data_IF_641225298967
#
_entry.id   IF_641225298967
#
_cell.length_a   1.000
_cell.length_b   1.000
_cell.length_c   1.000
_cell.angle_alpha   90.00
_cell.angle_beta   90.00
_cell.angle_gamma   90.00
#
_symmetry.space_group_name_H-M   'P 1'
#
loop_
_entity.id
_entity.type
_entity.pdbx_description
1 polymer ?
#
# COMPACT_ATOMS: atom_id res chain seq x y z
N UNK A 1 32.53 -4.73 19.12
CA UNK A 1 33.67 -4.95 18.31
C UNK A 1 32.95 -5.63 17.12
N UNK A 2 32.52 -4.93 15.85
CA UNK A 2 32.51 -5.32 14.53
C UNK A 2 32.80 -6.93 14.10
N UNK A 3 33.70 -7.03 14.19
CA UNK A 3 34.63 -8.24 13.90
C UNK A 3 34.24 -9.48 14.47
N UNK A 4 33.31 -9.19 16.19
CA UNK A 4 32.38 -10.75 16.21
C UNK A 4 30.96 -10.33 16.25
N UNK A 5 30.51 -9.72 15.16
CA UNK A 5 29.19 -9.49 15.24
C UNK A 5 29.05 -10.84 13.34
N UNK A 6 28.39 -11.55 13.84
CA UNK A 6 28.24 -13.23 12.69
C UNK A 6 26.77 -12.89 11.78
N UNK A 7 25.85 -12.23 13.35
CA UNK A 7 24.14 -11.85 12.68
C UNK A 7 23.50 -10.53 13.28
N UNK A 8 23.09 -10.52 12.32
CA UNK A 8 21.98 -9.38 12.55
C UNK A 8 20.76 -9.07 12.16
N UNK A 9 19.93 -8.70 13.44
CA UNK A 9 18.30 -8.62 13.06
C UNK A 9 18.28 -6.78 12.24
N UNK A 10 17.52 -6.80 11.37
CA UNK A 10 17.78 -5.31 11.23
C UNK A 10 15.41 -5.29 10.84
N UNK A 11 15.00 -4.37 11.58
CA UNK A 11 13.71 -4.43 12.07
C UNK A 11 13.22 -2.65 12.21
N UNK A 12 12.50 -2.55 11.41
CA UNK A 12 11.33 -1.46 11.32
C UNK A 12 11.12 -1.60 9.79
N UNK A 13 9.82 -0.54 9.41
CA UNK A 13 9.66 -0.92 7.66
C UNK A 13 10.21 0.10 7.24
N UNK A 14 11.09 1.47 7.53
CA UNK A 14 12.03 2.05 6.90
C UNK A 14 13.31 1.91 6.76
N UNK A 15 13.83 0.40 7.33
CA UNK A 15 14.52 -0.01 7.08
C UNK A 15 15.51 -0.61 5.90
N UNK A 16 13.77 -0.93 4.72
CA UNK A 16 13.76 -1.52 3.68
C UNK A 16 13.16 -0.55 2.62
N UNK A 17 13.32 0.87 2.75
CA UNK A 17 12.75 1.71 1.86
C UNK A 17 13.67 3.17 1.75
N UNK A 18 13.51 3.48 0.19
CA UNK A 18 14.05 4.86 0.24
C UNK A 18 13.46 5.76 1.33
N UNK A 19 13.71 7.00 2.24
CA UNK A 19 13.15 7.76 3.13
C UNK A 19 13.52 8.87 3.03
N UNK A 20 12.26 9.84 2.58
CA UNK A 20 12.56 10.95 2.07
C UNK A 20 11.38 11.81 3.09
N UNK A 21 11.64 13.43 3.08
CA UNK A 21 10.36 14.27 3.04
C UNK A 21 9.58 14.26 1.93
N UNK A 22 8.30 14.16 2.13
CA UNK A 22 7.17 13.88 1.18
C UNK A 22 6.95 15.62 0.76
N UNK A 23 5.62 15.63 -0.50
CA UNK A 23 5.98 17.34 -0.82
C UNK A 23 6.83 17.67 -1.28
N UNK A 24 6.82 19.08 -1.47
CA UNK A 24 7.64 19.69 -2.56
C UNK A 24 8.96 19.67 -2.07
N UNK A 25 9.34 18.95 -0.93
CA UNK A 25 10.78 18.55 -0.72
C UNK A 25 11.01 17.07 -1.89
N UNK A 26 10.32 16.74 -2.39
CA UNK A 26 10.46 14.97 -2.47
C UNK A 26 11.31 15.17 -3.93
N UNK A 27 12.31 14.51 -3.87
CA UNK A 27 12.95 14.13 -5.07
C UNK A 27 13.15 12.65 -5.72
N UNK A 28 12.75 12.52 -6.75
CA UNK A 28 13.38 11.12 -7.32
C UNK A 28 14.85 11.05 -7.03
N UNK A 29 15.29 10.31 -6.34
CA UNK A 29 16.39 10.00 -6.28
C UNK A 29 17.15 8.84 -7.97
N UNK A 30 18.26 8.57 -8.50
CA UNK A 30 18.70 8.06 -9.56
C UNK A 30 19.48 7.12 -8.96
N UNK A 31 19.68 6.64 -7.64
CA UNK A 31 19.68 5.49 -6.77
C UNK A 31 19.59 6.03 -5.65
N UNK A 32 18.87 4.66 -4.56
CA UNK A 32 19.06 4.89 -3.30
C UNK A 32 19.39 3.35 -2.61
N UNK A 33 20.47 3.79 -1.55
CA UNK A 33 20.63 2.62 -0.78
C UNK A 33 19.96 2.44 0.28
N UNK A 34 19.05 1.56 0.76
CA UNK A 34 18.11 1.42 2.02
C UNK A 34 18.85 0.84 2.89
N UNK A 35 18.97 1.09 4.29
CA UNK A 35 19.91 0.52 5.47
C UNK A 35 19.62 -1.12 5.06
N UNK A 36 18.68 -1.80 4.57
CA UNK A 36 18.92 -3.18 4.46
C UNK A 36 20.06 -3.49 3.43
N UNK A 37 20.11 -3.01 2.38
CA UNK A 37 20.89 -2.81 1.29
C UNK A 37 22.53 -2.45 1.52
N UNK A 38 22.83 -1.48 2.49
CA UNK A 38 23.59 -1.12 2.86
C UNK A 38 24.39 -1.93 3.68
N UNK A 39 23.64 -2.47 4.65
CA UNK A 39 24.27 -3.65 5.36
C UNK A 39 24.55 -5.08 4.33
N UNK A 40 23.63 -5.47 3.88
CA UNK A 40 24.12 -6.62 2.59
C UNK A 40 24.86 -6.33 2.00
N UNK A 41 25.58 -5.29 1.12
CA UNK A 41 26.85 -4.58 0.38
C UNK A 41 28.14 -4.89 1.03
N UNK A 42 27.94 -4.27 2.62
CA UNK A 42 29.13 -4.21 3.23
C UNK A 42 29.90 -5.82 3.78
N UNK A 43 28.92 -6.42 4.09
CA UNK A 43 28.51 -7.32 4.89
C UNK A 43 29.32 -9.12 4.08
N UNK A 44 29.79 -9.23 3.55
CA UNK A 44 29.73 -11.32 2.65
C UNK A 44 29.84 -11.80 3.57
N UNK A 45 29.94 -11.73 4.72
CA UNK A 45 29.96 -13.23 5.58
C UNK A 45 29.14 -12.69 6.87
N UNK A 46 28.24 -11.63 7.03
CA UNK A 46 26.89 -11.17 7.67
C UNK A 46 25.58 -11.88 7.61
N UNK A 47 25.23 -12.72 8.34
CA UNK A 47 24.01 -13.40 8.12
C UNK A 47 23.18 -12.04 8.57
N UNK A 48 22.21 -11.65 7.60
CA UNK A 48 21.39 -10.39 7.80
C UNK A 48 19.38 -11.30 7.96
N UNK A 49 19.10 -10.79 8.71
CA UNK A 49 17.59 -11.29 9.01
C UNK A 49 16.82 -9.98 8.71
N UNK A 50 15.90 -9.96 8.39
CA UNK A 50 14.42 -8.52 8.00
C UNK A 50 13.50 -8.94 8.45
N UNK A 51 12.76 -7.92 9.64
CA UNK A 51 11.35 -8.42 9.96
C UNK A 51 10.94 -6.37 9.68
N UNK A 52 9.47 -6.21 9.05
CA UNK A 52 9.30 -4.68 8.97
C UNK A 52 8.65 -4.42 10.89
N UNK A 53 7.98 -5.55 11.21
CA UNK A 53 7.41 -5.35 12.95
C UNK A 53 6.16 -4.82 12.95
N UNK A 54 5.67 -3.81 12.09
CA UNK A 54 4.52 -2.92 11.25
C UNK A 54 4.64 -3.05 10.00
N UNK A 55 3.66 -3.87 9.49
CA UNK A 55 3.14 -3.58 8.04
C UNK A 55 3.01 -1.75 7.39
N UNK A 56 3.63 -2.00 6.26
CA UNK A 56 3.67 -0.37 5.37
C UNK A 56 2.19 -0.59 4.47
N UNK A 57 1.85 0.47 4.06
CA UNK A 57 0.73 0.57 3.01
C UNK A 57 1.59 0.06 1.55
N UNK A 58 2.70 0.16 1.42
CA UNK A 58 3.45 -0.03 0.16
C UNK A 58 3.23 -1.46 0.14
N UNK A 59 3.33 -2.41 1.79
CA UNK A 59 3.67 -3.82 1.56
C UNK A 59 2.30 -4.13 1.27
N UNK A 60 1.61 -3.71 2.21
CA UNK A 60 0.36 -4.02 2.22
C UNK A 60 -0.57 -4.04 0.40
N UNK A 61 -0.13 -3.03 -0.38
CA UNK A 61 -0.80 -2.99 -1.58
C UNK A 61 -0.06 -4.11 -2.49
N UNK A 62 1.56 -4.15 -2.51
CA UNK A 62 2.09 -4.73 -3.53
C UNK A 62 1.68 -6.62 -3.19
N UNK A 63 1.26 -6.83 -1.67
CA UNK A 63 0.86 -7.96 -1.32
C UNK A 63 -0.37 -8.55 -1.33
N UNK A 64 -0.95 -7.83 -1.72
CA UNK A 64 -2.95 -7.74 -1.52
C UNK A 64 -3.29 -8.58 -2.60
N UNK A 65 -3.86 -9.37 -2.53
CA UNK A 65 -4.38 -10.84 -3.67
C UNK A 65 -5.70 -10.20 -3.75
N UNK A 66 -6.33 -10.05 -4.84
CA UNK A 66 -7.51 -10.13 -5.76
C UNK A 66 -7.40 -11.06 -6.93
N UNK A 67 -8.77 -11.19 -6.99
CA UNK A 67 -9.28 -11.80 -8.62
C UNK A 67 -10.64 -11.25 -9.27
N UNK A 68 -9.90 -11.54 -10.47
CA UNK A 68 -11.39 -11.23 -11.34
C UNK A 68 -12.73 -10.97 -10.95
N UNK A 69 -13.05 -12.45 -10.34
CA UNK A 69 -14.47 -12.48 -10.18
C UNK A 69 -14.56 -14.41 -9.14
N UNK A 70 -15.67 -14.02 -8.69
CA UNK A 70 -16.24 -15.67 -7.79
C UNK A 70 -15.30 -16.84 -8.62
N UNK A 71 -14.95 -17.41 -8.02
CA UNK A 71 -14.74 -18.92 -8.94
C UNK A 71 -13.24 -19.09 -9.74
N UNK A 72 -12.95 -17.30 -9.58
CA UNK A 72 -11.83 -17.17 -11.15
C UNK A 72 -10.46 -17.57 -10.67
N UNK A 73 -8.92 -18.27 -11.22
CA UNK A 73 -7.89 -18.04 -10.21
C UNK A 73 -6.97 -16.93 -11.12
N UNK A 74 -7.60 -15.94 -11.90
CA UNK A 74 -6.92 -14.96 -12.75
C UNK A 74 -6.97 -14.11 -11.83
N UNK A 75 -5.66 -13.39 -11.23
CA UNK A 75 -5.10 -12.51 -10.14
C UNK A 75 -5.59 -10.80 -10.94
N UNK A 76 -6.20 -9.91 -10.07
CA UNK A 76 -6.26 -8.82 -10.17
C UNK A 76 -7.58 -7.98 -10.21
N UNK A 77 -7.93 -7.49 -10.15
CA UNK A 77 -9.34 -6.34 -10.44
C UNK A 77 -9.90 -6.08 -11.86
N UNK A 78 -10.98 -6.58 -12.60
CA UNK A 78 -11.39 -5.84 -13.39
C UNK A 78 -11.22 -4.30 -13.07
N UNK A 79 -10.75 -3.19 -14.31
CA UNK A 79 -10.40 -1.83 -13.87
C UNK A 79 -10.97 -0.92 -14.94
N UNK A 80 -12.13 -0.38 -14.73
CA UNK A 80 -12.68 0.79 -15.86
C UNK A 80 -12.39 1.81 -15.41
N UNK A 81 -11.84 2.73 -16.54
CA UNK A 81 -11.43 4.11 -16.55
C UNK A 81 -12.57 4.91 -17.64
N UNK A 82 -12.17 6.29 -16.49
CA UNK A 82 -13.50 6.74 -17.46
C UNK A 82 -12.82 8.60 -17.54
N UNK A 83 -13.56 8.74 -18.81
CA UNK A 83 -12.85 10.47 -19.39
C UNK A 83 -14.04 11.10 -17.95
N UNK A 84 -14.44 10.79 -17.37
CA UNK A 84 -14.92 11.58 -16.60
C UNK A 84 -15.48 11.40 -15.14
N UNK A 85 -15.41 12.77 -14.05
CA UNK A 85 -15.48 12.68 -12.18
C UNK A 85 -16.95 11.72 -12.17
N UNK A 86 -17.40 10.61 -12.95
CA UNK A 86 -19.11 10.48 -12.60
C UNK A 86 -19.00 8.72 -13.25
N UNK A 87 -18.25 8.38 -13.14
CA UNK A 87 -18.03 6.84 -13.73
C UNK A 87 -19.25 6.61 -15.00
N UNK A 88 -19.58 7.42 -15.38
CA UNK A 88 -20.99 7.56 -16.36
C UNK A 88 -20.19 7.12 -17.71
N UNK A 89 -21.06 6.59 -18.66
CA UNK A 89 -21.30 6.15 -20.01
C UNK A 89 -20.24 5.01 -19.91
N UNK A 90 -19.67 4.43 -21.01
CA UNK A 90 -18.76 3.43 -21.61
C UNK A 90 -17.74 3.66 -21.13
N UNK A 91 -16.59 2.70 -20.22
CA UNK A 91 -15.26 3.19 -19.90
C UNK A 91 -14.37 3.41 -21.30
N UNK A 92 -13.72 4.34 -21.09
CA UNK A 92 -12.34 4.71 -22.33
C UNK A 92 -11.67 3.46 -22.43
N UNK A 93 -11.22 2.67 -21.20
CA UNK A 93 -10.86 1.42 -20.80
C UNK A 93 -10.82 0.81 -20.11
N UNK A 94 -10.76 -0.84 -20.60
CA UNK A 94 -10.91 -1.91 -19.79
C UNK A 94 -9.78 -2.54 -19.60
N UNK A 95 -8.77 -2.95 -18.29
CA UNK A 95 -8.05 -3.36 -18.03
C UNK A 95 -8.03 -4.85 -16.74
N UNK A 96 -7.38 -5.30 -16.49
CA UNK A 96 -7.14 -6.48 -15.60
C UNK A 96 -5.83 -5.57 -14.83
N UNK A 97 -6.34 -4.66 -13.35
CA UNK A 97 -5.20 -4.34 -12.59
C UNK A 97 -4.69 -5.51 -11.56
N UNK A 98 -3.33 -5.98 -11.81
CA UNK A 98 -3.16 -6.81 -10.42
C UNK A 98 -2.82 -6.14 -8.92
N UNK A 99 -2.57 -5.00 -9.11
CA UNK A 99 -2.29 -3.95 -8.28
C UNK A 99 -3.19 -2.34 -8.36
N UNK A 100 -3.80 -1.89 -7.72
CA UNK A 100 -4.00 -0.86 -7.36
C UNK A 100 -3.35 0.08 -6.74
N UNK A 101 -2.33 0.86 -7.27
CA UNK A 101 -1.31 1.61 -7.16
C UNK A 101 -1.00 2.75 -8.08
N UNK A 102 -1.89 3.64 -8.15
CA UNK A 102 -1.29 4.62 -9.67
C UNK A 102 -1.32 5.98 -8.59
N UNK A 103 -1.08 6.86 -9.11
CA UNK A 103 0.33 7.53 -8.42
C UNK A 103 1.34 7.13 -7.30
N UNK A 104 2.12 8.68 -7.43
CA UNK A 104 3.00 8.12 -6.28
C UNK A 104 3.82 9.48 -6.29
N UNK A 105 2.76 10.79 -5.96
CA UNK A 105 3.23 11.80 -5.81
C UNK A 105 3.33 12.41 -7.22
N UNK A 106 2.68 13.90 -7.64
CA UNK A 106 2.98 14.24 -8.97
C UNK A 106 3.40 14.60 -10.29
N UNK A 107 3.78 13.27 -10.38
CA UNK A 107 4.24 12.67 -11.74
C UNK A 107 4.15 10.93 -11.82
N UNK A 108 3.75 10.73 -13.10
CA UNK A 108 4.27 9.20 -13.88
C UNK A 108 2.84 8.39 -14.16
N UNK A 109 2.46 7.64 -13.20
CA UNK A 109 1.13 6.73 -13.10
C UNK A 109 0.55 7.20 -14.22
N UNK A 110 -0.12 7.78 -14.56
CA UNK A 110 -1.60 8.19 -15.39
C UNK A 110 -1.17 8.41 -16.90
N UNK A 111 -0.14 8.74 -17.03
CA UNK A 111 0.28 9.10 -17.90
C UNK A 111 0.77 7.58 -18.79
N UNK A 112 1.55 6.82 -18.27
CA UNK A 112 2.32 5.58 -18.79
C UNK A 112 0.56 4.65 -19.05
N UNK A 113 -0.48 5.06 -18.21
CA UNK A 113 -1.72 4.20 -18.95
C UNK A 113 -2.89 4.68 -19.71
N UNK A 114 -2.59 5.68 -20.57
CA UNK A 114 -3.28 6.71 -21.19
C UNK A 114 -4.42 6.46 -20.81
N UNK A 115 -4.81 7.27 -19.05
CA UNK A 115 -5.42 7.86 -18.65
C UNK A 115 -5.18 9.76 -18.21
N UNK A 116 -6.13 10.19 -18.03
CA UNK A 116 -6.30 11.45 -18.26
C UNK A 116 -5.68 11.71 -16.33
N UNK A 117 -4.79 13.10 -16.50
CA UNK A 117 -4.17 13.50 -14.96
C UNK A 117 -5.12 13.78 -13.64
N UNK A 118 -6.05 14.64 -14.20
CA UNK A 118 -7.41 14.60 -13.72
C UNK A 118 -8.51 14.90 -14.15
N UNK A 119 -9.57 15.23 -13.63
CA UNK A 119 -10.91 14.97 -14.40
C UNK A 119 -11.63 13.71 -14.70
N UNK A 120 -11.39 12.92 -14.19
CA UNK A 120 -11.05 11.18 -14.53
C UNK A 120 -11.76 10.47 -13.25
N UNK A 121 -12.07 9.54 -13.74
CA UNK A 121 -12.76 8.00 -12.60
C UNK A 121 -12.67 7.02 -12.70
N UNK A 122 -12.46 6.28 -12.11
CA UNK A 122 -12.31 4.72 -11.77
C UNK A 122 -12.89 3.63 -10.80
N UNK A 123 -13.03 2.40 -11.51
CA UNK A 123 -13.78 1.50 -10.72
C UNK A 123 -13.08 0.28 -11.27
N UNK A 124 -12.43 -0.74 -9.79
CA UNK A 124 -11.90 -1.66 -9.77
C UNK A 124 -12.95 -2.45 -9.17
N UNK A 125 -13.17 -3.58 -9.73
CA UNK A 125 -14.54 -4.99 -9.38
C UNK A 125 -13.20 -6.09 -9.11
N UNK A 126 -13.87 -7.14 -8.50
CA UNK A 126 -13.30 -8.21 -8.02
C UNK A 126 -13.93 -9.26 -7.12
N UNK A 127 -12.50 -9.85 -6.03
CA UNK A 127 -12.86 -10.07 -4.94
C UNK A 127 -11.97 -10.39 -4.31
N UNK A 128 -12.11 -10.59 -2.98
CA UNK A 128 -11.03 -11.55 -1.96
C UNK A 128 -11.42 -12.36 -1.90
N UNK A 129 -10.11 -13.48 -1.10
CA UNK A 129 -9.75 -14.84 -0.52
C UNK A 129 -9.06 -14.65 0.40
N UNK A 130 -9.76 -14.57 1.73
CA UNK A 130 -9.09 -14.77 3.06
C UNK A 130 -8.46 -16.39 3.10
N UNK A 131 -7.50 -16.30 3.32
CA UNK A 131 -6.57 -17.86 3.97
C UNK A 131 -6.71 -18.69 4.82
N UNK A 132 -7.48 -17.56 5.92
CA UNK A 132 -7.63 -18.07 7.25
C UNK A 132 -9.09 -16.96 7.84
N UNK A 133 -9.71 -17.75 8.85
CA UNK A 133 -10.75 -17.12 9.57
C UNK A 133 -10.16 -16.05 10.27
N UNK A 134 -10.01 -14.88 10.04
CA UNK A 134 -9.90 -13.82 10.52
C UNK A 134 -10.33 -12.19 10.51
N UNK A 135 -9.55 -11.44 11.43
CA UNK A 135 -9.78 -10.20 11.02
C UNK A 135 -8.74 -9.18 10.01
N UNK A 136 -9.25 -8.64 9.12
CA UNK A 136 -8.68 -8.48 7.74
C UNK A 136 -8.71 -6.67 7.71
N UNK A 137 -7.30 -6.30 7.37
CA UNK A 137 -7.39 -4.63 7.61
C UNK A 137 -7.43 -4.11 5.78
N UNK A 138 -8.63 -3.37 5.43
CA UNK A 138 -8.23 -2.82 4.05
C UNK A 138 -7.99 -1.38 4.50
N UNK A 139 -7.30 -1.22 3.45
CA UNK A 139 -6.79 0.11 3.44
C UNK A 139 -6.72 0.95 1.76
N UNK A 140 -7.42 2.22 1.96
CA UNK A 140 -7.80 3.01 0.94
C UNK A 140 -6.64 4.52 1.23
N UNK A 141 -5.63 4.70 0.36
CA UNK A 141 -5.37 6.24 0.28
C UNK A 141 -5.28 6.43 -1.21
N UNK A 142 -5.90 8.09 -1.13
CA UNK A 142 -6.08 8.76 -2.40
C UNK A 142 -6.09 10.04 -2.40
N UNK A 143 -6.16 10.82 -3.24
CA UNK A 143 -6.67 12.19 -3.54
C UNK A 143 -7.79 12.19 -3.78
N UNK A 144 -9.24 13.30 -3.41
CA UNK A 144 -10.63 13.56 -4.12
C UNK A 144 -11.12 11.76 -3.72
N UNK A 145 -12.21 11.88 -4.52
CA UNK A 145 -13.05 11.24 -3.82
C UNK A 145 -12.86 9.42 -3.81
N UNK A 146 -12.94 8.93 -3.01
CA UNK A 146 -13.15 7.67 -3.13
C UNK A 146 -14.15 6.84 -2.06
N UNK A 147 -14.30 5.39 -2.62
CA UNK A 147 -15.40 4.52 -1.54
C UNK A 147 -15.10 3.24 -2.14
N UNK A 148 -15.02 2.44 -0.92
CA UNK A 148 -14.86 0.77 -1.01
C UNK A 148 -16.22 0.04 -0.31
N UNK A 149 -16.61 -0.78 -1.56
CA UNK A 149 -17.47 -1.62 -1.02
C UNK A 149 -16.82 -3.14 -0.62
N UNK A 150 -17.55 -3.42 0.36
CA UNK A 150 -16.76 -5.10 0.75
C UNK A 150 -18.33 -6.24 0.85
N UNK A 151 -18.52 -7.19 0.05
CA UNK A 151 -19.74 -7.75 -0.20
C UNK A 151 -20.75 -6.93 -0.48
N UNK A 152 -21.72 -6.39 0.35
CA UNK A 152 -23.36 -6.01 0.32
C UNK A 152 -22.54 -4.41 0.68
N UNK A 153 -21.50 -4.30 1.65
CA UNK A 153 -21.42 -3.28 2.31
C UNK A 153 -20.25 -1.83 1.90
N UNK A 154 -21.00 -1.17 1.81
CA UNK A 154 -20.24 0.20 1.66
C UNK A 154 -19.43 0.37 2.89
N UNK A 155 -17.84 0.35 3.58
CA UNK A 155 -17.33 0.37 3.98
C UNK A 155 -16.48 1.82 4.24
N UNK A 156 -16.34 1.85 3.22
CA UNK A 156 -15.59 3.20 3.35
C UNK A 156 -16.02 3.74 2.43
N UNK A 157 -16.59 5.33 2.61
CA UNK A 157 -17.13 6.63 1.73
C UNK A 157 -16.29 8.10 2.21
N UNK A 158 -15.61 8.20 1.45
CA UNK A 158 -15.05 9.62 1.48
C UNK A 158 -15.27 10.34 -0.36
N UNK A 159 -16.62 10.35 -0.49
CA UNK A 159 -16.82 10.50 -2.18
C UNK A 159 -16.96 12.23 -1.62
N UNK A 160 -15.61 12.89 -2.08
CA UNK A 160 -15.81 13.98 -1.93
C UNK A 160 -14.63 14.52 -2.47
N UNK A 161 -14.26 16.02 -2.99
CA UNK A 161 -13.17 17.19 -3.32
C UNK A 161 -11.92 17.27 -2.24
N UNK A 162 -11.10 16.18 -2.05
CA UNK A 162 -10.03 16.20 -0.80
C UNK A 162 -8.52 16.23 -1.03
N UNK A 163 -7.93 17.07 0.12
CA UNK A 163 -6.24 16.45 -0.13
C UNK A 163 -5.97 14.94 0.02
N UNK A 164 -4.94 14.74 -0.08
CA UNK A 164 -4.91 13.40 0.02
C UNK A 164 -5.33 12.81 1.67
N UNK A 165 -5.85 11.59 1.57
CA UNK A 165 -6.48 10.96 2.60
C UNK A 165 -6.24 9.27 2.63
N UNK A 166 -6.55 8.97 3.92
CA UNK A 166 -6.13 7.21 4.56
C UNK A 166 -7.43 7.03 5.00
N UNK A 167 -7.81 6.01 4.50
CA UNK A 167 -8.81 5.32 5.76
C UNK A 167 -8.83 3.91 5.28
N UNK A 168 -8.97 3.62 6.62
CA UNK A 168 -8.87 2.10 6.84
C UNK A 168 -10.05 1.29 7.66
N UNK A 169 -10.59 0.03 7.23
CA UNK A 169 -11.19 -0.36 7.95
C UNK A 169 -10.99 -2.12 8.80
N UNK A 170 -11.82 -2.41 9.85
CA UNK A 170 -10.98 -3.91 9.96
C UNK A 170 -12.34 -4.78 9.70
N UNK A 171 -12.66 -5.73 9.00
CA UNK A 171 -13.77 -6.95 8.77
C UNK A 171 -13.06 -8.07 8.98
N UNK A 172 -14.16 -9.12 10.46
CA UNK A 172 -14.05 -10.34 10.06
C UNK A 172 -14.28 -11.04 9.01
N UNK A 173 -13.16 -11.94 8.62
CA UNK A 173 -13.44 -12.79 6.69
C UNK A 173 -13.40 -13.90 7.17
N UNK A 174 -14.08 -14.88 6.67
CA UNK A 174 -14.23 -16.48 7.03
C UNK A 174 -13.17 -16.74 5.64
N UNK A 175 -11.86 -17.77 6.01
CA UNK A 175 -11.80 -18.98 5.49
C UNK A 175 -12.49 -19.60 3.83
N UNK A 176 -11.96 -19.48 3.03
CA UNK A 176 -12.23 -19.82 1.90
C UNK A 176 -13.77 -19.84 1.29
N UNK A 177 -14.26 -18.25 1.75
CA UNK A 177 -15.09 -17.13 1.04
C UNK A 177 -14.41 -16.27 0.54
N UNK A 178 -15.53 -15.68 -0.81
CA UNK A 178 -15.52 -15.42 -1.57
C UNK A 178 -16.02 -13.74 -1.24
N UNK A 179 -15.37 -12.48 -1.11
CA UNK A 179 -16.03 -11.39 -1.15
C UNK A 179 -15.70 -10.50 -1.96
N UNK A 180 -17.06 -10.06 -2.63
CA UNK A 180 -16.72 -8.83 -3.62
C UNK A 180 -16.27 -7.93 -3.18
N UNK A 181 -15.41 -7.06 -4.09
CA UNK A 181 -15.04 -6.21 -3.53
C UNK A 181 -15.33 -4.61 -5.04
N UNK A 182 -15.52 -3.96 -4.51
CA UNK A 182 -15.66 -2.70 -5.63
C UNK A 182 -15.01 -1.31 -4.69
N UNK A 183 -13.81 -0.76 -5.63
CA UNK A 183 -13.37 0.50 -5.21
C UNK A 183 -13.82 1.75 -6.59
N UNK A 184 -14.38 2.48 -6.07
CA UNK A 184 -14.77 3.34 -7.19
C UNK A 184 -13.59 4.44 -6.59
N UNK A 185 -13.42 5.62 -7.86
CA UNK A 185 -12.20 6.72 -7.31
C UNK A 185 -12.70 7.81 -8.49
N UNK A 186 -12.52 8.82 -7.97
CA UNK A 186 -12.54 10.01 -9.02
C UNK A 186 -11.54 11.01 -8.60
N UNK A 187 -10.71 11.70 -9.36
CA UNK A 187 -9.99 12.79 -9.66
C UNK A 187 -10.10 13.88 -10.24
N UNK A 188 -10.56 15.28 -9.59
CA UNK A 188 -10.90 16.51 -10.35
C UNK A 188 -10.09 17.46 -10.23
N UNK A 189 -9.91 17.84 -8.85
CA UNK A 189 -8.95 19.09 -8.39
C UNK A 189 -7.46 18.42 -8.20
N UNK A 190 -7.15 17.57 -8.03
CA UNK A 190 -6.38 16.88 -7.68
C UNK A 190 -5.34 15.96 -8.92
N UNK A 191 -4.29 15.09 -9.35
CA UNK A 191 -3.79 14.52 -9.50
C UNK A 191 -4.07 12.97 -9.45
N UNK A 192 -4.75 12.17 -10.02
CA UNK A 192 -4.57 10.87 -9.97
C UNK A 192 -3.68 9.84 -9.01
N UNK A 193 -4.07 9.74 -7.84
CA UNK A 193 -3.11 8.89 -6.58
C UNK A 193 -4.45 8.34 -5.90
N UNK A 194 -4.51 6.66 -6.19
CA UNK A 194 -5.12 6.04 -5.55
C UNK A 194 -3.94 4.78 -5.31
N UNK A 195 -4.35 4.39 -3.93
CA UNK A 195 -3.49 3.07 -3.53
C UNK A 195 -4.59 2.21 -2.47
N UNK A 196 -4.89 0.79 -3.06
CA UNK A 196 -5.52 -0.04 -2.22
C UNK A 196 -5.29 -1.25 -1.88
N UNK A 197 -5.31 -1.64 -0.73
CA UNK A 197 -4.71 -3.33 -0.38
C UNK A 197 -5.57 -3.43 0.85
N UNK A 198 -4.89 -4.97 0.88
CA UNK A 198 -5.76 -5.58 2.36
C UNK A 198 -5.08 -6.34 3.00
N UNK A 199 -4.78 -6.67 4.24
CA UNK A 199 -4.06 -7.90 4.49
C UNK A 199 -5.04 -8.33 6.06
N UNK A 200 -4.44 -9.84 5.94
CA UNK A 200 -4.52 -9.88 8.12
C UNK A 200 -4.42 -8.89 8.80
N UNK A 201 -5.21 -8.91 9.63
CA UNK A 201 -5.25 -7.65 11.15
C UNK A 201 -4.02 -8.06 11.76
N UNK A 202 -3.51 -8.08 11.83
CA UNK A 202 -2.09 -8.73 12.46
C UNK A 202 -0.96 -7.66 12.83
N UNK A 203 0.00 -7.79 14.23
CA UNK A 203 1.15 -6.99 14.16
C UNK A 203 1.98 -7.98 13.74
N UNK A 204 3.29 -7.71 12.99
CA UNK A 204 4.57 -9.03 12.93
C UNK A 204 5.58 -8.73 13.68
N UNK A 205 5.26 -8.29 15.28
CA UNK A 205 5.99 -8.14 16.26
C UNK A 205 6.96 -9.50 16.80
N UNK A 206 6.05 -10.30 16.32
CA UNK A 206 6.43 -12.07 17.02
C UNK A 206 7.58 -12.05 15.88
N UNK A 207 7.42 -11.65 14.98
CA UNK A 207 8.46 -12.14 14.32
C UNK A 207 9.77 -11.53 13.94
N UNK A 208 9.88 -9.91 14.27
CA UNK A 208 10.43 -9.35 14.87
C UNK A 208 11.71 -9.33 16.00
N UNK A 209 10.53 -10.07 17.10
CA UNK A 209 11.37 -10.30 17.65
C UNK A 209 12.01 -11.40 17.99
N UNK A 210 11.02 -12.54 17.47
CA UNK A 210 12.16 -13.80 17.09
C UNK A 210 13.61 -13.58 16.36
N UNK A 211 13.91 -12.89 15.19
CA UNK A 211 14.90 -12.92 14.75
C UNK A 211 16.11 -12.18 15.17
N UNK A 212 15.18 -10.76 16.18
CA UNK A 212 16.33 -9.94 17.03
C UNK A 212 16.89 -10.96 18.15
N UNK A 213 15.77 -11.87 18.63
CA UNK A 213 16.78 -13.11 19.51
C UNK A 213 17.80 -14.34 19.14
N UNK A 214 17.64 -14.62 17.80
CA UNK A 214 18.68 -14.89 17.14
C UNK A 214 19.62 -14.69 16.59
N UNK A 215 20.11 -13.16 16.51
CA UNK A 215 20.96 -12.44 16.29
C UNK A 215 22.06 -12.00 17.26
N UNK A 216 22.92 -11.69 17.04
CA UNK A 216 24.05 -11.00 17.87
C UNK A 216 23.43 -9.33 18.37
N UNK A 217 23.35 -9.22 17.11
CA UNK A 217 22.85 -7.59 17.28
C UNK A 217 21.48 -7.09 16.44
N UNK A 218 20.83 -6.56 17.13
CA UNK A 218 19.19 -5.81 16.43
C UNK A 218 19.73 -4.66 16.06
N UNK A 219 19.47 -4.26 15.02
CA UNK A 219 18.91 -2.76 14.71
C UNK A 219 17.51 -2.49 14.15
N UNK A 220 17.37 -1.49 15.20
CA UNK A 220 15.62 -0.81 15.06
C UNK A 220 15.71 0.49 14.10
N UNK A 221 15.08 -0.02 13.15
CA UNK A 221 14.70 1.23 12.23
C UNK A 221 13.76 1.92 12.46
N UNK A 222 13.42 3.15 12.96
CA UNK A 222 12.12 3.70 13.27
C UNK A 222 12.44 4.80 12.88
N UNK A 223 11.25 5.33 12.59
CA UNK A 223 10.80 6.92 12.14
C UNK A 223 9.62 7.45 11.36
N UNK A 224 9.46 8.21 10.81
CA UNK A 224 8.11 8.95 9.98
C UNK A 224 8.58 8.54 8.52
N UNK A 225 7.75 8.59 7.40
CA UNK A 225 8.52 8.38 6.51
C UNK A 225 6.78 9.29 5.56
N UNK A 226 6.64 9.26 4.14
CA UNK A 226 6.38 10.05 3.23
C UNK A 226 4.52 9.52 3.29
N UNK A 227 4.29 8.17 4.33
CA UNK A 227 2.69 7.50 4.22
C UNK A 227 2.10 7.72 5.67
N UNK A 228 3.54 8.14 6.19
CA UNK A 228 2.97 8.45 8.17
C UNK A 228 2.80 10.21 8.39
N UNK A 229 3.75 10.82 7.55
CA UNK A 229 3.79 12.46 7.86
C UNK A 229 4.17 12.88 6.20
N UNK A 230 4.26 14.25 5.77
CA UNK A 230 4.29 14.94 4.56
C UNK A 230 4.16 16.24 4.98
N UNK A 231 4.45 17.21 3.75
CA UNK A 231 4.35 18.66 4.11
C UNK A 231 2.47 18.62 3.64
N UNK A 232 1.92 19.46 4.45
CA UNK A 232 0.38 19.42 4.25
C UNK A 232 -0.58 18.53 4.74
N UNK A 233 0.19 17.44 5.30
CA UNK A 233 -0.39 16.06 5.93
C UNK A 233 0.13 15.82 7.53
N UNK A 234 -0.03 16.05 7.94
CA UNK A 234 0.22 16.36 9.96
C UNK A 234 -0.05 14.89 10.26
N UNK A 235 0.87 14.31 10.87
CA UNK A 235 0.04 12.75 11.38
C UNK A 235 -0.69 13.47 12.72
N UNK A 236 -1.74 12.32 13.51
CA UNK A 236 -2.29 13.03 14.59
C UNK A 236 -1.36 12.97 15.76
N UNK A 237 -1.44 13.51 16.91
CA UNK A 237 -0.76 13.87 17.57
C UNK A 237 -0.47 12.64 18.66
N UNK A 238 -1.75 11.49 18.76
CA UNK A 238 -1.77 10.68 19.51
C UNK A 238 -1.07 9.62 18.76
N UNK A 239 0.09 8.80 19.12
CA UNK A 239 0.29 7.57 19.34
C UNK A 239 -0.67 6.65 19.42
#
# INVERSE_FOLDING_TARGET
>A
NPSKVKSVAVIGPNANSYISGGGSSYTFPFHSVSVLDGLKNAGQDLQISYAPGVPTLTETVANAAFYTEAGSHTKGLKAEYFDNIRLKGTPAKTVIDTIVNIGNGWHIAAENKGIPYDHCSMRWSGVVRPEKTANYRFIVRGFDGFRLKVGTEMVINEWRDQGITTREVVLPLEAGKEYPVVLEFFANVHPVDISFGWREDKLLFDEAVEIARKSDVAIVNIGFNESSERESNDRPFEL
#
